data_IF_520055191757
#
_entry.id   IF_520055191757
#
_cell.length_a   1.000
_cell.length_b   1.000
_cell.length_c   1.000
_cell.angle_alpha   90.00
_cell.angle_beta   90.00
_cell.angle_gamma   90.00
#
_symmetry.space_group_name_H-M   'P 1'
#
loop_
_entity.id
_entity.type
_entity.pdbx_description
1 polymer ?
#
# COMPACT_ATOMS: atom_id res chain seq x y z
N UNK A 1 2.33 31.76 62.48
CA UNK A 1 2.84 32.97 62.00
C UNK A 1 2.94 32.73 60.75
N UNK A 2 2.25 32.69 59.46
CA UNK A 2 1.97 32.67 58.25
C UNK A 2 1.52 31.64 57.44
N UNK A 3 0.26 30.84 57.24
CA UNK A 3 -0.13 30.47 55.96
C UNK A 3 -0.49 31.56 55.15
N UNK A 4 -0.43 30.82 54.18
CA UNK A 4 -0.43 31.59 52.55
C UNK A 4 1.04 31.72 51.98
N UNK A 5 1.23 31.15 50.86
CA UNK A 5 0.34 31.66 49.05
C UNK A 5 0.37 30.72 48.25
N UNK A 6 -0.14 30.14 48.07
CA UNK A 6 -1.11 29.22 46.84
C UNK A 6 -1.02 30.21 45.26
N UNK A 7 -1.08 29.82 44.10
CA UNK A 7 -1.34 30.17 43.35
C UNK A 7 -0.42 31.67 42.53
N UNK A 8 0.52 31.35 41.34
CA UNK A 8 0.71 31.64 40.53
C UNK A 8 1.98 31.14 39.81
N UNK A 9 1.92 29.94 38.66
CA UNK A 9 1.52 30.44 37.32
C UNK A 9 1.10 28.82 37.11
N UNK A 10 -0.56 28.89 37.08
CA UNK A 10 -0.88 28.16 35.62
C UNK A 10 -1.35 29.23 34.32
N UNK A 11 0.07 29.62 33.74
CA UNK A 11 -0.96 30.04 32.91
C UNK A 11 -1.01 28.67 31.63
N UNK A 12 -2.22 29.26 30.97
CA UNK A 12 -2.76 28.04 29.89
C UNK A 12 -1.61 27.82 28.76
N UNK A 13 -0.89 27.14 28.72
CA UNK A 13 -0.63 26.74 27.17
C UNK A 13 -1.81 25.75 26.61
N UNK A 14 -3.10 26.53 26.56
CA UNK A 14 -3.55 25.52 25.47
C UNK A 14 -3.17 26.14 23.89
N UNK A 15 -2.38 25.03 24.38
CA UNK A 15 -1.83 24.78 22.35
C UNK A 15 -2.85 24.68 21.89
N UNK A 16 -3.40 25.39 20.78
CA UNK A 16 -4.62 24.36 19.51
C UNK A 16 -3.69 23.31 19.67
N UNK A 17 -4.35 22.12 19.80
CA UNK A 17 -4.12 21.19 18.90
C UNK A 17 -4.31 21.40 17.51
N UNK A 18 -3.11 21.48 16.92
CA UNK A 18 -3.25 21.81 15.46
C UNK A 18 -3.09 20.14 15.27
N UNK A 19 -4.50 20.03 13.96
CA UNK A 19 -5.04 18.82 13.39
C UNK A 19 -3.53 18.42 13.34
N UNK A 20 -3.40 17.41 13.84
CA UNK A 20 -2.57 15.89 13.47
C UNK A 20 -2.87 15.79 12.10
N UNK A 21 -1.85 16.20 11.54
CA UNK A 21 -2.31 15.48 9.74
C UNK A 21 -2.40 14.04 9.86
N UNK A 22 -3.37 13.62 9.64
CA UNK A 22 -3.56 12.15 9.31
C UNK A 22 -2.64 11.26 9.00
N UNK A 23 -1.76 10.73 8.82
CA UNK A 23 -0.88 9.89 8.02
C UNK A 23 -1.35 9.43 6.57
N UNK A 24 -0.88 10.57 5.65
CA UNK A 24 -1.44 10.28 3.99
C UNK A 24 -1.65 8.16 4.10
N UNK A 25 -2.78 7.59 3.77
CA UNK A 25 -2.49 6.43 3.03
C UNK A 25 -1.55 5.61 2.59
N UNK A 26 -0.83 4.90 2.75
CA UNK A 26 -0.03 4.19 2.09
C UNK A 26 -0.22 3.88 0.61
N UNK A 27 -1.31 3.19 0.20
CA UNK A 27 -1.69 3.62 -1.31
C UNK A 27 -1.02 5.11 -2.29
N UNK A 28 -1.03 6.04 -1.37
CA UNK A 28 -0.66 7.58 -1.80
C UNK A 28 1.12 7.60 -2.33
N UNK A 29 1.51 6.87 -1.41
CA UNK A 29 3.26 6.67 -1.72
C UNK A 29 3.88 5.41 -2.63
N UNK A 30 2.64 5.07 -3.30
CA UNK A 30 2.79 3.86 -4.68
C UNK A 30 2.13 4.46 -5.85
N UNK A 31 2.84 3.78 -6.84
CA UNK A 31 2.51 4.94 -8.21
C UNK A 31 2.55 3.01 -9.28
N UNK A 32 1.58 3.09 -9.81
CA UNK A 32 1.23 1.97 -10.95
C UNK A 32 2.99 2.35 -12.25
N UNK A 33 3.28 0.81 -11.98
CA UNK A 33 4.64 0.85 -13.49
C UNK A 33 3.74 1.19 -14.57
N UNK A 34 4.18 1.73 -15.14
CA UNK A 34 3.92 2.01 -16.60
C UNK A 34 4.16 1.29 -17.67
N UNK A 35 3.51 0.38 -17.92
CA UNK A 35 3.80 -0.87 -18.87
C UNK A 35 3.19 -0.55 -20.60
N UNK A 36 3.65 -0.97 -21.79
CA UNK A 36 2.63 -1.13 -22.73
C UNK A 36 1.81 -2.04 -23.08
N UNK A 37 1.73 -3.09 -21.86
CA UNK A 37 0.87 -4.24 -22.31
C UNK A 37 1.17 -4.94 -20.67
N UNK A 38 -0.19 -5.78 -20.90
CA UNK A 38 -0.44 -6.88 -19.40
C UNK A 38 1.09 -8.21 -19.67
N UNK A 39 1.08 -8.55 -20.90
CA UNK A 39 1.56 -9.83 -21.44
C UNK A 39 3.21 -9.22 -20.92
N UNK A 40 3.77 -7.59 -21.62
CA UNK A 40 4.85 -7.36 -21.20
C UNK A 40 5.43 -7.43 -19.89
N UNK A 41 4.47 -6.99 -19.11
CA UNK A 41 4.41 -6.80 -17.39
C UNK A 41 4.74 -7.83 -17.45
N UNK A 42 4.09 -8.98 -17.33
CA UNK A 42 4.01 -10.68 -17.24
C UNK A 42 5.43 -10.97 -17.20
N UNK A 43 5.57 -10.90 -18.34
CA UNK A 43 7.30 -11.54 -18.77
C UNK A 43 8.25 -10.93 -18.13
N UNK A 44 8.07 -9.72 -17.74
CA UNK A 44 9.31 -8.89 -16.66
C UNK A 44 9.43 -9.23 -15.49
N UNK A 45 8.20 -9.40 -14.97
CA UNK A 45 7.72 -10.42 -13.75
C UNK A 45 8.06 -11.44 -13.24
N UNK A 46 8.41 -12.22 -14.61
CA UNK A 46 9.77 -13.80 -14.44
C UNK A 46 10.69 -13.66 -14.00
N UNK A 47 11.18 -12.54 -13.83
CA UNK A 47 12.80 -12.18 -12.80
C UNK A 47 12.02 -11.85 -10.86
N UNK A 48 11.05 -11.81 -10.88
CA UNK A 48 10.92 -11.97 -9.60
C UNK A 48 10.21 -12.92 -8.70
N UNK A 49 10.25 -13.23 -7.38
CA UNK A 49 9.62 -14.14 -6.52
C UNK A 49 9.03 -13.09 -5.59
N UNK A 50 7.89 -13.86 -5.47
CA UNK A 50 6.64 -13.86 -4.09
C UNK A 50 8.01 -13.49 -2.35
N UNK A 51 8.33 -12.37 -2.17
CA UNK A 51 8.90 -12.03 -1.27
C UNK A 51 8.94 -12.91 0.26
N UNK A 52 7.30 -12.96 0.50
CA UNK A 52 7.25 -13.60 1.59
C UNK A 52 6.26 -14.66 1.42
N UNK A 53 6.29 -15.04 0.52
CA UNK A 53 5.64 -16.10 -0.04
C UNK A 53 3.85 -16.09 0.64
N UNK A 54 3.34 -14.59 0.90
CA UNK A 54 2.47 -14.54 1.40
C UNK A 54 1.49 -14.23 0.41
N UNK A 55 0.24 -14.30 0.33
CA UNK A 55 -0.93 -13.77 -1.04
C UNK A 55 -2.04 -13.50 -0.11
N UNK A 56 -2.38 -12.03 0.19
CA UNK A 56 -3.53 -11.57 0.63
C UNK A 56 -4.74 -11.58 -0.35
N UNK A 57 -5.55 -11.36 0.37
CA UNK A 57 -6.88 -12.23 -0.34
C UNK A 57 -8.11 -10.83 -0.32
N UNK A 58 -8.48 -10.19 -1.25
CA UNK A 58 -9.83 -9.44 -1.51
C UNK A 58 -11.07 -9.99 -1.87
N UNK A 59 -11.77 -10.72 -1.00
CA UNK A 59 -12.92 -11.26 -1.38
C UNK A 59 -14.01 -10.19 -1.29
N UNK A 60 -14.58 -9.78 -2.63
CA UNK A 60 -16.09 -8.90 -2.59
C UNK A 60 -16.93 -9.55 -1.96
N UNK A 61 -17.32 -10.42 -1.28
CA UNK A 61 -18.12 -11.13 -0.80
C UNK A 61 -17.83 -11.24 1.24
N UNK A 62 -16.24 -10.50 1.01
CA UNK A 62 -16.24 -10.47 2.50
C UNK A 62 -16.55 -8.74 3.03
N UNK A 63 -17.46 -8.89 3.74
CA UNK A 63 -18.24 -7.61 4.68
C UNK A 63 -16.67 -6.96 4.73
N UNK A 64 -15.91 -7.60 5.43
CA UNK A 64 -14.34 -6.85 6.18
C UNK A 64 -13.79 -5.88 5.51
N UNK A 65 -14.60 -6.43 4.45
CA UNK A 65 -13.24 -4.98 3.36
C UNK A 65 -14.18 -3.92 2.59
N UNK A 66 -13.25 -3.14 2.76
CA UNK A 66 -14.16 -1.57 2.26
C UNK A 66 -13.83 -1.51 0.62
N UNK A 67 -13.79 -1.61 0.26
CA UNK A 67 -13.60 -1.42 -1.36
C UNK A 67 -13.33 0.43 -1.78
N UNK A 68 -14.64 0.86 -0.87
CA UNK A 68 -14.12 2.41 -1.29
C UNK A 68 -13.52 3.11 -0.46
N UNK A 69 -12.33 2.63 0.86
CA UNK A 69 -11.51 3.38 1.21
C UNK A 69 -10.10 3.19 0.50
N UNK A 70 -9.17 4.04 0.64
CA UNK A 70 -7.86 3.58 0.07
C UNK A 70 -6.83 2.43 0.69
N UNK A 71 -7.45 2.27 2.04
CA UNK A 71 -6.47 1.79 2.94
C UNK A 71 -6.91 -0.06 2.94
N UNK A 72 -7.63 -0.48 1.58
CA UNK A 72 -8.27 -2.39 1.60
C UNK A 72 -6.69 -2.19 0.95
N UNK A 73 -5.77 -1.89 0.72
CA UNK A 73 -4.59 -2.29 -0.39
C UNK A 73 -3.36 -2.37 0.88
N UNK A 74 -3.59 -2.03 2.10
CA UNK A 74 -2.45 -1.22 3.25
C UNK A 74 -1.48 -3.13 3.51
N UNK A 75 -2.38 -4.44 3.81
CA UNK A 75 -1.61 -5.42 3.93
C UNK A 75 -0.54 -5.72 2.72
N UNK A 76 -1.12 -5.58 1.53
CA UNK A 76 0.46 -5.26 0.66
C UNK A 76 1.07 -5.23 0.69
N UNK A 77 0.96 -3.22 0.82
CA UNK A 77 2.26 -1.93 1.52
C UNK A 77 2.93 -2.36 2.37
N UNK A 78 2.40 -2.77 3.48
CA UNK A 78 3.05 -2.94 4.50
C UNK A 78 3.61 -4.32 4.45
N UNK A 79 3.51 -5.45 3.72
CA UNK A 79 4.15 -6.57 3.37
C UNK A 79 5.45 -6.16 2.78
N UNK A 80 5.33 -5.48 1.76
CA UNK A 80 6.23 -4.35 0.58
C UNK A 80 7.63 -3.48 1.39
N UNK A 81 7.16 -3.13 2.57
CA UNK A 81 7.76 -2.50 3.52
C UNK A 81 8.93 -3.34 4.45
N UNK A 82 7.98 -4.05 5.04
CA UNK A 82 8.48 -5.61 5.86
C UNK A 82 9.81 -6.31 5.11
N UNK A 83 9.16 -6.79 3.64
CA UNK A 83 9.91 -7.61 3.61
C UNK A 83 11.10 -6.89 2.47
N UNK A 84 11.39 -5.45 2.26
CA UNK A 84 12.08 -5.08 1.51
C UNK A 84 12.05 -5.42 -0.55
N UNK A 85 10.97 -5.27 -0.58
CA UNK A 85 10.72 -5.95 -2.11
C UNK A 85 10.75 -4.75 -3.10
N UNK A 86 10.64 -4.69 -4.04
CA UNK A 86 10.86 -4.43 -5.19
C UNK A 86 9.29 -3.96 -5.73
N UNK A 87 8.32 -4.65 -6.33
CA UNK A 87 7.34 -4.19 -6.01
C UNK A 87 5.66 -5.01 -5.18
N UNK A 88 4.83 -4.06 -5.44
CA UNK A 88 3.10 -5.08 -5.02
C UNK A 88 2.62 -5.58 -6.42
N UNK A 89 2.16 -6.39 -6.74
CA UNK A 89 1.57 -7.40 -7.78
C UNK A 89 0.04 -7.78 -7.15
N UNK A 90 -0.18 -6.90 -7.60
CA UNK A 90 -1.95 -7.35 -7.75
C UNK A 90 -2.62 -8.06 -9.13
N UNK A 91 -2.95 -8.88 -8.99
CA UNK A 91 -3.95 -10.06 -9.33
C UNK A 91 -5.64 -9.78 -9.31
N UNK A 92 -6.67 -10.44 -10.41
CA UNK A 92 -7.84 -10.58 -10.36
C UNK A 92 -8.13 -11.79 -11.05
N UNK A 93 -8.30 -12.55 -10.25
CA UNK A 93 -8.86 -13.91 -10.37
C UNK A 93 -10.59 -14.07 -10.25
N UNK A 94 -10.85 -14.44 -11.54
CA UNK A 94 -12.70 -15.05 -11.04
C UNK A 94 -13.03 -13.56 -10.07
N UNK A 95 -12.78 -12.82 -10.20
CA UNK A 95 -13.52 -11.50 -9.38
C UNK A 95 -13.07 -11.21 -8.26
N UNK A 96 -12.30 -12.10 -7.65
CA UNK A 96 -11.57 -12.01 -6.32
C UNK A 96 -10.31 -11.32 -6.56
N UNK A 97 -10.12 -10.17 -5.73
CA UNK A 97 -8.16 -9.69 -6.02
C UNK A 97 -7.34 -10.08 -5.06
N UNK A 98 -6.02 -10.03 -5.35
CA UNK A 98 -5.06 -10.96 -4.62
C UNK A 98 -3.83 -9.39 -4.59
N UNK A 99 -2.77 -9.70 -3.56
CA UNK A 99 -1.73 -9.69 -4.16
C UNK A 99 -0.87 -9.81 -3.08
N UNK A 100 0.65 -9.98 -4.08
CA UNK A 100 1.89 -10.03 -3.20
C UNK A 100 2.78 -9.53 -3.43
N UNK A 101 3.57 -8.83 -2.35
CA UNK A 101 5.06 -8.20 -2.30
C UNK A 101 6.08 -9.47 -3.39
N UNK A 102 6.98 -8.43 -4.37
CA UNK A 102 7.38 -9.32 -4.96
C UNK A 102 9.13 -8.82 -4.82
N UNK A 103 10.04 -9.60 -5.18
CA UNK A 103 11.60 -8.83 -5.07
C UNK A 103 12.33 -10.16 -6.09
N UNK A 104 13.17 -9.51 -6.80
CA UNK A 104 14.35 -9.97 -7.71
C UNK A 104 14.60 -10.65 -7.46
N UNK A 105 14.87 -11.97 -8.31
CA UNK A 105 15.13 -13.05 -7.75
C UNK A 105 16.18 -13.43 -8.77
N UNK A 106 17.28 -14.63 -8.28
CA UNK A 106 18.44 -15.34 -8.96
C UNK A 106 17.36 -16.35 -10.15
N UNK A 107 17.45 -15.87 -11.42
CA UNK A 107 16.93 -16.25 -12.45
C UNK A 107 15.46 -15.84 -12.69
N UNK A 108 14.59 -17.03 -13.48
CA UNK A 108 13.48 -16.68 -14.08
C UNK A 108 12.43 -17.63 -13.28
N UNK A 109 11.77 -17.29 -12.72
CA UNK A 109 10.12 -17.52 -11.65
C UNK A 109 8.85 -18.10 -12.35
N UNK A 110 8.13 -19.23 -11.70
CA UNK A 110 7.04 -19.19 -12.15
C UNK A 110 6.32 -17.90 -11.86
N UNK A 111 5.43 -17.32 -12.52
CA UNK A 111 4.63 -16.27 -12.21
C UNK A 111 3.46 -17.27 -11.31
N UNK A 112 2.65 -16.93 -10.34
CA UNK A 112 2.02 -17.59 -9.53
C UNK A 112 0.04 -17.67 -10.42
N UNK A 113 0.06 -16.52 -11.51
CA UNK A 113 -0.63 -16.37 -12.20
C UNK A 113 -0.38 -16.29 -13.50
N UNK A 114 -1.57 -16.54 -14.48
CA UNK A 114 -1.02 -16.10 -15.76
C UNK A 114 -1.17 -14.39 -16.27
N UNK A 115 -0.59 -14.37 -17.26
CA UNK A 115 -0.61 -13.10 -17.62
C UNK A 115 -2.00 -11.64 -17.50
N UNK A 116 -3.44 -12.81 -18.20
CA UNK A 116 -4.44 -12.17 -18.23
C UNK A 116 -5.06 -11.96 -16.92
N UNK A 117 -4.36 -12.55 -15.54
CA UNK A 117 -5.18 -12.10 -14.73
C UNK A 117 -3.96 -10.35 -13.81
N UNK A 118 -3.17 -10.36 -14.71
CA UNK A 118 -2.50 -9.15 -13.95
C UNK A 118 -3.22 -7.72 -13.62
N UNK A 119 -3.47 -7.92 -12.89
CA UNK A 119 -3.98 -6.39 -12.92
C UNK A 119 -3.24 -5.09 -13.14
N UNK A 120 -2.32 -5.00 -12.07
CA UNK A 120 -1.38 -4.10 -12.18
C UNK A 120 -0.21 -4.21 -11.15
N UNK A 121 1.02 -3.49 -11.73
CA UNK A 121 2.29 -3.51 -10.84
C UNK A 121 2.39 -2.21 -10.43
N UNK A 122 2.63 -2.21 -8.71
CA UNK A 122 2.96 -0.80 -8.23
C UNK A 122 4.33 -0.93 -7.31
N UNK A 123 5.00 0.24 -7.30
CA UNK A 123 6.30 0.59 -7.16
C UNK A 123 5.83 1.81 -5.65
N UNK A 124 7.59 2.13 -4.97
CA UNK A 124 7.46 3.36 -4.77
C UNK A 124 7.83 4.52 -5.51
N UNK A 125 6.56 5.33 -5.17
CA UNK A 125 6.85 6.39 -6.30
C UNK A 125 5.01 7.39 -5.91
N UNK A 126 5.49 8.66 -6.53
CA UNK A 126 4.27 9.63 -6.41
C UNK A 126 2.94 9.03 -7.02
N UNK A 127 2.00 9.07 -7.11
CA UNK A 127 0.59 8.63 -7.21
C UNK A 127 0.38 10.00 -8.25
N UNK A 128 -0.03 10.04 -9.45
CA UNK A 128 -1.00 10.84 -9.75
C UNK A 128 -1.82 11.56 -9.46
N UNK A 129 -2.15 12.34 -8.94
CA UNK A 129 -3.47 13.20 -8.21
C UNK A 129 -4.68 12.61 -8.89
N UNK A 130 -5.94 12.08 -8.03
CA UNK A 130 -6.97 11.80 -8.89
C UNK A 130 -7.55 12.91 -9.93
N UNK A 131 -7.20 13.85 -9.36
CA UNK A 131 -7.68 15.51 -10.22
C UNK A 131 -6.87 15.98 -11.45
N UNK A 132 -5.87 15.02 -11.50
CA UNK A 132 -4.70 15.51 -12.74
C UNK A 132 -5.53 15.21 -14.25
N UNK A 133 -6.22 15.73 -14.45
CA UNK A 133 -6.65 15.99 -16.18
C UNK A 133 -5.71 15.48 -17.21
N UNK A 134 -5.63 15.23 -17.73
CA UNK A 134 -4.40 15.29 -19.09
C UNK A 134 -4.79 16.57 -20.36
#
# INVERSE_FOLDING_TARGET
MLWTLKFLLVCLAVRPMILIDAPLPLYTAFATVPQPSQTTMHKNLGYYASATKKLFIFDPADPSIDFKSLNWMDPCYLDFYASNADFVVFWLVDGIGYCESVKLADGENLQRYPAKNLMRVERLGVRCPADAKP
#
